data_IF_374922517712
#
_entry.id   IF_374922517712
#
_cell.length_a   1.000
_cell.length_b   1.000
_cell.length_c   1.000
_cell.angle_alpha   90.00
_cell.angle_beta   90.00
_cell.angle_gamma   90.00
#
_symmetry.space_group_name_H-M   'P 1'
#
loop_
_entity.id
_entity.type
_entity.pdbx_description
1 polymer ?
#
# COMPACT_ATOMS: atom_id res chain seq x y z
N UNK A 1 -23.26 1.34 -2.97
CA UNK A 1 -21.57 0.84 -1.95
C UNK A 1 -20.27 1.20 -3.23
N UNK A 2 -19.36 2.10 -2.82
CA UNK A 2 -17.97 2.03 -3.93
C UNK A 2 -16.66 0.86 -3.27
N UNK A 3 -16.24 -0.07 -4.12
CA UNK A 3 -15.41 -0.76 -3.76
C UNK A 3 -14.45 -0.25 -4.64
N UNK A 4 -12.98 -0.54 -4.06
CA UNK A 4 -11.28 -0.39 -4.64
C UNK A 4 -11.66 -0.62 -6.17
N UNK A 5 -11.26 0.26 -7.23
CA UNK A 5 -10.81 -0.85 -8.54
C UNK A 5 -9.72 -0.51 -8.83
N UNK A 6 -8.39 0.42 -8.31
CA UNK A 6 -6.98 0.56 -8.53
C UNK A 6 -6.76 1.69 -7.23
N UNK A 7 -4.98 1.20 -7.36
CA UNK A 7 -4.24 2.17 -6.46
C UNK A 7 -3.55 2.98 -7.65
N UNK A 8 -3.07 4.17 -7.26
CA UNK A 8 -2.14 4.63 -8.33
C UNK A 8 -0.99 5.43 -7.68
N UNK A 9 -0.03 5.00 -7.61
CA UNK A 9 1.69 5.19 -7.18
C UNK A 9 1.87 6.91 -7.67
N UNK A 10 2.44 7.82 -6.96
CA UNK A 10 2.71 8.81 -7.40
C UNK A 10 4.06 9.35 -6.76
N UNK A 11 5.08 9.90 -7.58
CA UNK A 11 6.51 10.16 -7.15
C UNK A 11 6.70 11.74 -6.60
N UNK A 12 7.42 12.20 -5.77
CA UNK A 12 7.82 13.56 -6.11
C UNK A 12 9.23 13.79 -5.18
N UNK A 13 9.85 14.90 -5.67
CA UNK A 13 10.74 15.70 -5.24
C UNK A 13 11.03 15.97 -3.88
N UNK A 14 9.73 16.37 -3.02
CA UNK A 14 9.28 17.33 -2.05
C UNK A 14 8.13 16.59 -1.24
N UNK A 15 8.28 16.46 0.11
CA UNK A 15 7.64 16.19 0.76
C UNK A 15 5.90 17.07 0.45
N UNK A 16 5.93 18.02 -0.03
CA UNK A 16 4.91 19.14 -0.83
C UNK A 16 4.11 18.59 -1.52
N UNK A 17 4.59 17.83 -2.71
CA UNK A 17 4.16 16.83 -3.73
C UNK A 17 3.07 16.05 -3.60
N UNK A 18 2.73 15.66 -1.52
CA UNK A 18 1.93 14.87 -1.32
C UNK A 18 0.96 14.75 -1.93
N UNK A 19 -0.31 13.91 -2.91
CA UNK A 19 -1.59 14.15 -3.38
C UNK A 19 -2.18 14.24 -2.57
N UNK A 20 -3.52 15.22 -2.41
CA UNK A 20 -4.43 15.56 -1.69
C UNK A 20 -5.18 14.56 -1.42
N UNK A 21 -5.47 13.04 -2.11
CA UNK A 21 -5.98 11.87 -1.95
C UNK A 21 -5.32 10.66 -1.60
N UNK A 22 -3.81 11.07 -1.07
CA UNK A 22 -3.50 9.74 -1.07
C UNK A 22 -3.82 9.30 0.35
N UNK A 23 -3.60 7.69 0.32
CA UNK A 23 -4.26 7.07 1.48
C UNK A 23 -3.09 7.15 2.73
N UNK A 24 -3.76 7.70 3.72
CA UNK A 24 -3.12 7.65 4.90
C UNK A 24 -3.37 6.47 5.38
N UNK A 25 -1.94 6.77 6.90
CA UNK A 25 -1.75 5.43 7.76
C UNK A 25 -2.80 5.82 9.04
N UNK A 26 -3.50 4.72 9.63
CA UNK A 26 -4.37 4.33 10.44
C UNK A 26 -3.99 5.61 12.00
N UNK A 27 -2.44 6.12 12.34
CA UNK A 27 -2.48 6.87 13.22
C UNK A 27 -1.82 7.75 13.05
N UNK A 28 -1.74 8.50 11.97
CA UNK A 28 -0.82 9.87 11.47
C UNK A 28 0.38 9.44 11.54
N UNK A 29 0.96 8.31 11.18
CA UNK A 29 2.33 8.09 10.58
C UNK A 29 2.64 8.64 9.32
N UNK A 30 4.13 8.73 9.05
CA UNK A 30 4.40 9.30 7.64
C UNK A 30 3.86 8.20 7.16
N UNK A 31 2.83 9.10 6.14
CA UNK A 31 2.16 8.22 4.66
C UNK A 31 3.13 8.13 3.53
N UNK A 32 4.91 8.66 3.46
CA UNK A 32 5.39 8.52 2.48
C UNK A 32 5.88 6.82 2.55
N UNK A 33 5.66 6.23 1.59
CA UNK A 33 6.66 4.55 1.68
C UNK A 33 8.06 5.07 1.71
N UNK A 34 8.80 5.37 1.36
CA UNK A 34 9.93 6.02 1.27
C UNK A 34 10.79 6.50 2.31
N UNK A 35 9.56 6.88 3.50
CA UNK A 35 10.23 7.87 4.95
C UNK A 35 10.88 6.78 5.44
N UNK A 36 12.40 7.60 6.08
CA UNK A 36 13.35 7.06 6.16
C UNK A 36 14.64 6.51 4.89
N UNK A 37 13.79 6.56 4.06
CA UNK A 37 14.60 5.90 2.66
C UNK A 37 15.01 7.37 2.10
N UNK A 38 16.44 7.34 1.46
CA UNK A 38 16.40 8.20 0.40
C UNK A 38 15.95 8.21 -0.59
N UNK A 39 15.77 8.98 -1.54
CA UNK A 39 15.43 8.59 -3.32
C UNK A 39 14.02 9.73 -3.10
N UNK A 40 13.05 9.29 -3.88
CA UNK A 40 11.75 10.06 -4.07
C UNK A 40 10.78 9.74 -2.77
N UNK A 41 9.91 10.71 -2.90
CA UNK A 41 8.98 10.13 -1.94
C UNK A 41 7.86 9.47 -2.80
N UNK A 42 7.44 8.65 -2.32
CA UNK A 42 6.34 7.60 -2.76
C UNK A 42 4.98 7.55 -2.04
N UNK A 43 3.80 8.09 -2.83
CA UNK A 43 2.36 8.00 -2.20
C UNK A 43 1.73 6.74 -3.05
N UNK A 44 0.51 6.61 -2.57
CA UNK A 44 -0.50 5.70 -2.59
C UNK A 44 -1.62 6.54 -2.97
N UNK A 45 -2.57 6.37 -3.61
CA UNK A 45 -4.04 6.91 -4.00
C UNK A 45 -5.05 5.76 -4.38
N UNK A 46 -5.99 5.42 -3.20
CA UNK A 46 -6.96 4.93 -3.98
C UNK A 46 -7.95 5.22 -4.73
N UNK A 47 -8.58 4.61 -5.80
CA UNK A 47 -9.08 4.89 -6.92
C UNK A 47 -10.29 4.03 -6.34
N UNK A 48 -11.88 4.56 -5.94
CA UNK A 48 -13.31 3.78 -6.03
C UNK A 48 -14.15 3.97 -7.09
N UNK A 49 -15.09 2.64 -7.26
CA UNK A 49 -15.83 3.03 -7.92
C UNK A 49 -17.45 1.90 -7.13
N UNK A 50 -18.44 2.07 -8.54
CA UNK A 50 -19.60 1.25 -7.97
C UNK A 50 -19.77 0.29 -8.12
N UNK A 51 -20.40 -1.16 -7.93
CA UNK A 51 -20.99 -2.43 -7.92
C UNK A 51 -19.51 -3.33 -7.60
N UNK A 52 -19.48 -4.38 -7.21
CA UNK A 52 -18.73 -5.22 -6.43
C UNK A 52 -18.20 -6.07 -7.75
N UNK A 53 -18.46 -6.03 -9.13
CA UNK A 53 -17.85 -7.15 -10.16
C UNK A 53 -16.71 -6.71 -10.46
N UNK A 54 -15.87 -7.73 -10.65
CA UNK A 54 -14.15 -7.17 -10.64
C UNK A 54 -13.74 -5.94 -10.11
N UNK A 55 -14.19 -6.12 -9.05
CA UNK A 55 -13.22 -5.14 -7.75
C UNK A 55 -12.27 -6.04 -7.43
N UNK A 56 -11.34 -4.92 -6.52
CA UNK A 56 -10.32 -5.36 -6.01
C UNK A 56 -10.86 -6.17 -4.71
N UNK A 57 -10.07 -7.63 -4.48
CA UNK A 57 -10.29 -8.50 -3.15
C UNK A 57 -9.36 -8.74 -2.33
N UNK A 58 -7.90 -8.41 -2.84
CA UNK A 58 -6.83 -8.16 -1.76
C UNK A 58 -5.83 -7.84 -2.59
N UNK A 59 -4.93 -7.28 -2.06
CA UNK A 59 -3.64 -6.68 -2.07
C UNK A 59 -2.52 -7.58 -1.96
N UNK A 60 -1.43 -7.64 -2.39
CA UNK A 60 -0.02 -8.43 -2.63
C UNK A 60 0.90 -7.34 -2.96
N UNK A 61 2.28 -7.54 -2.07
CA UNK A 61 3.29 -6.81 -2.55
C UNK A 61 4.43 -7.86 -3.23
N UNK A 62 4.64 -8.00 -4.61
CA UNK A 62 5.56 -8.22 -5.05
C UNK A 62 7.03 -7.67 -5.06
N UNK A 63 8.23 -8.55 -4.24
CA UNK A 63 9.13 -7.84 -4.74
C UNK A 63 10.26 -8.77 -5.05
N UNK A 64 11.02 -7.83 -5.82
CA UNK A 64 12.04 -9.04 -7.27
C UNK A 64 13.67 -7.86 -7.24
N UNK A 65 14.28 -8.30 -7.91
CA UNK A 65 15.64 -7.91 -8.04
C UNK A 65 15.69 -6.93 -9.18
N UNK A 66 15.00 -8.07 -10.22
CA UNK A 66 14.62 -7.11 -11.70
C UNK A 66 13.43 -6.77 -11.93
N UNK A 67 14.50 -4.91 -12.46
CA UNK A 67 12.67 -3.81 -13.19
C UNK A 67 11.89 -4.57 -13.36
N UNK A 68 10.30 -4.39 -13.41
CA UNK A 68 9.61 -5.01 -14.05
C UNK A 68 8.86 -2.97 -14.82
N UNK A 69 9.46 -3.01 -15.79
CA UNK A 69 9.04 -1.38 -16.90
C UNK A 69 7.18 -1.73 -16.39
N UNK A 70 6.74 -2.89 -16.26
CA UNK A 70 4.90 -2.80 -16.38
C UNK A 70 4.52 -2.15 -14.99
N UNK A 71 4.67 -1.88 -14.34
CA UNK A 71 4.54 -1.40 -12.71
C UNK A 71 5.25 -0.38 -12.37
N UNK A 72 5.06 0.68 -11.33
CA UNK A 72 5.36 1.61 -10.46
C UNK A 72 5.73 1.09 -9.89
N UNK A 73 7.23 1.21 -9.57
CA UNK A 73 8.08 0.74 -8.35
C UNK A 73 7.92 1.89 -6.85
N UNK A 74 7.37 0.62 -5.94
CA UNK A 74 7.38 1.67 -4.47
C UNK A 74 8.57 2.06 -3.96
N UNK A 75 9.88 1.41 -4.25
CA UNK A 75 10.96 1.74 -3.49
C UNK A 75 12.19 2.81 -5.02
N UNK A 76 11.20 3.70 -5.81
CA UNK A 76 11.52 4.63 -6.81
C UNK A 76 12.97 5.43 -5.77
N UNK A 77 14.00 5.32 -6.44
CA UNK A 77 14.80 5.98 -6.12
C UNK A 77 15.71 5.75 -4.49
N UNK A 78 15.13 5.16 -4.04
CA UNK A 78 15.64 4.53 -2.90
C UNK A 78 17.00 3.08 -2.74
N UNK A 79 16.79 2.57 -4.03
CA UNK A 79 17.83 1.26 -4.47
C UNK A 79 17.31 0.15 -3.40
N UNK A 80 17.88 -0.66 -3.48
CA UNK A 80 17.42 -2.52 -3.52
C UNK A 80 16.42 -2.97 -4.51
N UNK A 81 15.95 -3.95 -3.88
CA UNK A 81 14.92 -4.96 -4.95
C UNK A 81 13.40 -3.45 -5.21
N UNK A 82 13.74 -3.88 -6.23
CA UNK A 82 11.89 -3.35 -6.95
C UNK A 82 11.05 -4.00 -6.27
N UNK A 83 9.86 -3.02 -6.19
CA UNK A 83 8.62 -3.37 -4.99
C UNK A 83 7.25 -2.92 -6.04
N UNK A 84 6.36 -3.69 -6.51
CA UNK A 84 5.11 -3.55 -6.92
C UNK A 84 3.81 -4.09 -6.45
N UNK A 85 2.45 -3.35 -6.17
CA UNK A 85 1.24 -3.79 -6.44
C UNK A 85 0.98 -4.95 -6.94
N UNK A 86 0.46 -5.77 -6.59
CA UNK A 86 -0.62 -6.88 -7.02
C UNK A 86 -1.70 -6.76 -6.68
N UNK A 87 -3.06 -6.05 -7.50
CA UNK A 87 -4.46 -6.18 -6.77
C UNK A 87 -5.23 -7.56 -7.48
N UNK A 88 -5.56 -8.13 -6.29
CA UNK A 88 -5.98 -9.40 -6.84
C UNK A 88 -7.70 -8.75 -6.67
N UNK A 89 -8.57 -9.85 -7.64
CA UNK A 89 -9.57 -9.66 -7.71
C UNK A 89 -10.42 -10.54 -7.63
N UNK A 90 -10.45 -12.05 -7.60
CA UNK A 90 -10.62 -13.52 -7.25
C UNK A 90 -11.48 -13.57 -5.82
N UNK A 91 -11.56 -12.82 -5.02
CA UNK A 91 -11.81 -13.03 -4.23
C UNK A 91 -13.39 -12.55 -3.82
N UNK A 92 -14.28 -13.39 -2.90
CA UNK A 92 -15.99 -13.14 -2.97
C UNK A 92 -16.19 -11.98 -2.11
N UNK A 93 -15.07 -11.38 -1.55
CA UNK A 93 -15.23 -10.34 -0.68
C UNK A 93 -14.34 -8.84 -1.25
N UNK A 94 -14.98 -7.82 -1.82
CA UNK A 94 -14.05 -6.70 -2.06
C UNK A 94 -14.06 -5.63 -0.83
N UNK A 95 -12.98 -5.28 -1.23
CA UNK A 95 -12.25 -4.17 -0.66
C UNK A 95 -12.84 -2.86 -0.54
N UNK A 96 -13.59 -2.12 0.36
CA UNK A 96 -14.37 -1.28 0.42
C UNK A 96 -13.78 0.29 0.73
N UNK A 97 -12.21 0.04 1.63
CA UNK A 97 -11.41 1.20 2.18
C UNK A 97 -9.73 0.20 2.78
N UNK A 98 -9.53 0.97 2.31
CA UNK A 98 -7.64 0.45 2.22
C UNK A 98 -7.21 2.05 3.37
N UNK A 99 -6.09 1.88 3.90
CA UNK A 99 -5.04 2.35 4.95
C UNK A 99 -3.73 2.14 4.67
N UNK A 100 -2.79 2.73 5.18
CA UNK A 100 -1.45 2.17 5.46
C UNK A 100 -1.46 2.23 7.03
N UNK A 101 -0.50 1.25 7.51
CA UNK A 101 -0.07 0.55 8.83
C UNK A 101 1.28 0.58 8.77
N UNK A 102 1.62 1.41 9.70
CA UNK A 102 3.35 1.98 9.67
C UNK A 102 3.60 1.86 11.71
N UNK A 103 4.89 0.27 11.61
CA UNK A 103 5.12 0.10 12.80
C UNK A 103 6.32 0.11 12.95
N UNK A 104 6.76 0.05 14.35
CA UNK A 104 7.90 0.02 14.59
C UNK A 104 8.79 -1.84 14.58
N UNK A 105 7.67 -2.91 14.90
CA UNK A 105 7.19 -4.37 15.14
C UNK A 105 6.53 -4.64 13.75
N UNK A 106 7.00 -5.89 13.07
CA UNK A 106 6.03 -6.64 12.59
C UNK A 106 4.21 -7.18 13.03
N UNK A 107 3.45 -6.80 12.40
CA UNK A 107 2.26 -7.06 13.11
C UNK A 107 1.79 -8.70 12.55
N UNK A 108 0.72 -9.18 13.58
CA UNK A 108 0.24 -10.12 13.20
C UNK A 108 -1.66 -10.16 12.52
N UNK A 109 -1.73 -11.07 11.98
CA UNK A 109 -3.38 -10.64 11.27
C UNK A 109 -4.36 -10.19 12.69
N UNK A 110 -4.57 -11.10 13.87
CA UNK A 110 -5.06 -10.95 15.28
C UNK A 110 -4.81 -8.94 15.47
N UNK A 111 -3.62 -8.54 15.32
CA UNK A 111 -3.07 -7.21 15.63
C UNK A 111 -4.38 -6.27 14.74
N UNK A 112 -4.45 -6.35 12.94
CA UNK A 112 -4.92 -6.08 11.92
C UNK A 112 -6.62 -6.15 12.09
N UNK A 113 -6.89 -7.35 12.87
CA UNK A 113 -8.37 -7.39 13.06
C UNK A 113 -8.90 -6.57 14.06
N UNK A 114 -8.33 -6.67 15.15
CA UNK A 114 -8.22 -6.32 16.44
C UNK A 114 -8.63 -4.26 16.15
N UNK A 115 -7.35 -4.09 14.86
CA UNK A 115 -7.48 -2.31 14.73
C UNK A 115 -9.05 -2.38 13.35
N UNK A 116 -10.00 -3.33 13.57
CA UNK A 116 -11.09 -2.62 12.81
C UNK A 116 -10.51 -3.64 11.08
N UNK A 117 -9.52 -3.96 10.84
CA UNK A 117 -8.91 -4.54 9.08
C UNK A 117 -9.53 -6.25 8.63
N UNK A 118 -10.23 -6.73 7.73
CA UNK A 118 -10.21 -7.73 7.21
C UNK A 118 -8.87 -8.28 6.37
N UNK A 119 -7.96 -7.45 6.31
CA UNK A 119 -6.62 -8.26 5.20
C UNK A 119 -5.52 -6.84 5.49
N UNK A 120 -4.34 -7.48 5.32
CA UNK A 120 -3.19 -6.75 4.94
C UNK A 120 -2.15 -7.65 3.96
N UNK A 121 -1.16 -6.72 3.34
CA UNK A 121 -0.82 -6.78 2.58
C UNK A 121 0.94 -7.68 3.06
N UNK A 122 1.87 -8.47 3.00
CA UNK A 122 3.11 -8.46 2.80
C UNK A 122 4.31 -6.77 3.20
N UNK A 123 4.64 -6.89 4.17
CA UNK A 123 5.43 -5.59 4.51
C UNK A 123 6.39 -5.12 3.41
N UNK A 124 5.69 -4.08 3.33
CA UNK A 124 6.23 -3.10 1.62
C UNK A 124 7.42 -2.52 2.46
N UNK A 125 8.31 -3.10 3.14
CA UNK A 125 9.44 -2.47 3.46
C UNK A 125 10.37 -3.55 4.22
N UNK A 126 10.30 -4.84 3.58
CA UNK A 126 10.86 -5.89 3.66
C UNK A 126 12.56 -5.90 3.04
N UNK A 127 13.15 -6.18 4.31
CA UNK A 127 14.56 -6.66 3.51
C UNK A 127 15.04 -5.19 3.48
N UNK A 128 14.89 -4.11 3.48
CA UNK A 128 14.90 -2.38 3.69
C UNK A 128 15.64 -2.01 5.09
N UNK A 129 15.12 -3.01 6.34
CA UNK A 129 15.24 -2.43 7.19
C UNK A 129 14.45 -1.23 7.84
N UNK A 130 14.82 -0.88 8.85
CA UNK A 130 13.50 0.54 9.77
C UNK A 130 12.07 0.29 9.94
N UNK A 131 11.21 0.96 10.16
CA UNK A 131 9.42 0.61 10.42
C UNK A 131 9.16 -0.27 9.16
N UNK A 132 8.43 -1.54 9.35
CA UNK A 132 7.11 -1.94 8.79
C UNK A 132 5.96 -1.35 8.30
N UNK A 133 5.74 -1.59 7.46
CA UNK A 133 4.98 -0.57 6.46
C UNK A 133 3.91 -1.38 5.57
N UNK A 134 2.71 -1.42 6.10
CA UNK A 134 1.62 -2.74 5.52
C UNK A 134 0.65 -1.45 4.75
N UNK A 135 -0.44 -2.55 3.49
CA UNK A 135 -1.52 -1.92 3.07
C UNK A 135 -2.15 -2.74 3.77
N UNK A 136 -3.43 -2.13 5.18
CA UNK A 136 -4.30 -3.11 5.54
C UNK A 136 -6.29 -2.58 4.82
N UNK A 137 -7.11 -3.43 5.22
CA UNK A 137 -8.53 -2.58 4.21
C UNK A 137 -8.97 -3.39 4.93
N UNK A 138 -10.65 -3.19 4.47
CA UNK A 138 -11.94 -3.42 4.92
C UNK A 138 -12.64 -4.10 3.75
N UNK A 139 -13.22 -5.36 3.76
CA UNK A 139 -14.38 -6.00 2.89
C UNK A 139 -15.62 -5.30 3.01
N UNK A 140 -16.69 -5.98 2.34
CA UNK A 140 -18.01 -5.75 2.38
C UNK A 140 -18.67 -7.48 2.92
#
# INVERSE_FOLDING_TARGET
>A
MSYLENIVVSYGETPTSEPADAIRTIDANNDDINASFKGKYVWLSARYGSGSSNKVSGIDIIIQADKDDRYDDLAKGAGGDYRYLNLRKDGSKKIVNVALLRRKESVSFETVHQLGYDGYSTDINKGRGGDYLYLVWKSD
#
